data_IF_459663973264
#
_entry.id   IF_459663973264
#
_cell.length_a   1.000
_cell.length_b   1.000
_cell.length_c   1.000
_cell.angle_alpha   90.00
_cell.angle_beta   90.00
_cell.angle_gamma   90.00
#
_symmetry.space_group_name_H-M   'P 1'
#
loop_
_entity.id
_entity.type
_entity.pdbx_description
1 polymer ?
#
# COMPACT_ATOMS: atom_id res chain seq x y z
N UNK A 1 8.54 15.01 -1.53
CA UNK A 1 6.74 15.30 -0.88
C UNK A 1 6.57 14.34 -1.78
N UNK A 2 5.48 13.80 -1.03
CA UNK A 2 4.59 12.73 -1.41
C UNK A 2 3.35 13.27 -2.37
N UNK A 3 3.17 12.50 -3.20
CA UNK A 3 1.72 13.13 -3.74
C UNK A 3 0.81 12.20 -3.54
N UNK A 4 -0.53 12.94 -4.26
CA UNK A 4 -1.59 12.33 -2.99
C UNK A 4 -1.73 10.79 -3.17
N UNK A 5 -1.51 10.18 -4.42
CA UNK A 5 -1.65 8.87 -4.99
C UNK A 5 -0.92 7.58 -4.15
N UNK A 6 0.30 8.36 -3.86
CA UNK A 6 1.06 7.95 -3.03
C UNK A 6 1.16 7.86 -1.99
N UNK A 7 0.67 8.70 -1.21
CA UNK A 7 -0.06 8.63 0.18
C UNK A 7 -1.14 7.79 0.55
N UNK A 8 -1.93 8.30 -0.51
CA UNK A 8 -3.42 7.04 -0.22
C UNK A 8 -2.88 5.23 -0.45
N UNK A 9 -2.26 5.22 -1.43
CA UNK A 9 -1.35 4.10 -1.55
C UNK A 9 -0.84 3.36 0.15
N UNK A 10 -0.29 4.36 0.91
CA UNK A 10 0.57 3.99 1.84
C UNK A 10 -0.16 3.55 3.06
N UNK A 11 -1.20 4.83 2.45
CA UNK A 11 -2.69 4.76 3.99
C UNK A 11 -3.25 3.06 3.89
N UNK A 12 -3.69 2.81 2.60
CA UNK A 12 -4.10 1.71 2.27
C UNK A 12 -3.36 0.40 3.44
N UNK A 13 -1.90 0.63 2.90
CA UNK A 13 -1.18 -0.05 3.42
C UNK A 13 -0.97 -0.45 4.79
N UNK A 14 -1.21 1.03 5.36
CA UNK A 14 -0.83 1.26 6.80
C UNK A 14 -2.25 0.39 7.79
N UNK A 15 -2.90 0.52 7.02
CA UNK A 15 -4.86 -0.19 7.57
C UNK A 15 -4.99 -1.65 7.23
N UNK A 16 -4.26 -2.30 5.78
CA UNK A 16 -4.66 -3.15 5.45
C UNK A 16 -3.59 -4.00 7.01
N UNK A 17 -2.74 -3.93 7.35
CA UNK A 17 -1.51 -3.75 7.96
C UNK A 17 -1.73 -3.96 9.75
N UNK A 18 -2.22 -3.07 10.08
CA UNK A 18 -3.27 -2.70 11.23
C UNK A 18 -4.64 -2.88 11.52
N UNK A 19 -5.40 -3.01 10.93
CA UNK A 19 -6.78 -3.18 10.51
C UNK A 19 -7.64 -1.84 10.95
N UNK A 20 -6.72 -1.05 11.69
CA UNK A 20 -7.21 0.14 12.74
C UNK A 20 -6.34 1.40 12.20
N UNK A 21 -6.86 2.59 12.29
CA UNK A 21 -6.54 4.21 12.74
C UNK A 21 -7.01 4.69 12.74
N UNK A 22 -6.67 5.67 13.73
CA UNK A 22 -7.38 7.30 13.98
C UNK A 22 -6.89 8.43 12.30
N UNK A 23 -7.62 9.36 12.64
CA UNK A 23 -7.28 10.83 12.01
C UNK A 23 -6.31 10.85 12.30
N UNK A 24 -6.20 11.17 13.43
CA UNK A 24 -4.82 11.68 14.16
C UNK A 24 -3.53 10.75 14.05
N UNK A 25 -4.09 9.79 14.27
CA UNK A 25 -2.59 8.84 13.70
C UNK A 25 -2.25 8.89 12.04
N UNK A 26 -3.25 8.77 11.65
CA UNK A 26 -2.40 8.95 9.64
C UNK A 26 -1.91 10.43 9.88
N UNK A 27 -2.87 11.50 10.12
CA UNK A 27 -2.22 12.54 10.31
C UNK A 27 -0.54 13.03 10.51
N UNK A 28 -0.48 12.16 11.51
CA UNK A 28 0.96 12.41 12.24
C UNK A 28 1.72 11.11 11.43
N UNK A 29 1.04 10.17 11.04
CA UNK A 29 2.67 9.01 10.50
C UNK A 29 3.04 9.86 8.69
N UNK A 30 2.02 10.39 8.29
CA UNK A 30 2.00 10.83 6.86
C UNK A 30 2.18 12.53 6.88
N UNK A 31 2.35 13.14 8.23
CA UNK A 31 2.88 14.63 7.95
C UNK A 31 1.79 15.49 6.99
N UNK A 32 0.30 15.31 7.15
CA UNK A 32 -0.83 16.17 6.42
C UNK A 32 -1.86 16.14 7.38
N UNK A 33 -2.79 17.33 6.93
CA UNK A 33 -3.96 17.99 8.06
C UNK A 33 -4.52 16.64 8.03
N UNK A 34 -5.38 16.53 9.19
CA UNK A 34 -6.76 15.39 9.54
C UNK A 34 -7.92 15.73 8.20
N UNK A 35 -7.89 16.51 7.77
CA UNK A 35 -8.85 17.14 6.48
C UNK A 35 -8.43 16.57 5.57
N UNK A 36 -6.89 16.61 5.09
CA UNK A 36 -6.55 15.95 4.06
C UNK A 36 -6.45 14.13 4.13
N UNK A 37 -6.35 13.74 5.37
CA UNK A 37 -6.52 12.42 5.64
C UNK A 37 -8.15 12.00 5.09
N UNK A 38 -9.10 12.54 5.77
CA UNK A 38 -10.81 12.36 5.57
C UNK A 38 -10.82 11.96 3.93
N UNK A 39 -10.10 13.01 3.39
CA UNK A 39 -9.91 13.29 1.71
C UNK A 39 -9.89 12.21 1.59
N UNK A 40 -8.72 11.60 1.91
CA UNK A 40 -7.90 9.85 1.25
C UNK A 40 -8.49 9.15 1.48
N UNK A 41 -9.19 8.57 2.62
CA UNK A 41 -10.05 7.88 3.09
C UNK A 41 -11.05 7.74 2.46
N UNK A 42 -12.05 8.72 2.38
CA UNK A 42 -12.79 8.92 1.55
C UNK A 42 -12.93 8.39 0.36
N UNK A 43 -11.71 9.24 -0.33
CA UNK A 43 -11.04 8.42 -1.90
C UNK A 43 -11.42 6.68 -1.78
N UNK A 44 -10.52 6.19 -0.97
CA UNK A 44 -10.09 5.35 -0.54
C UNK A 44 -11.30 3.98 -0.76
N UNK A 45 -12.27 4.66 0.10
CA UNK A 45 -13.49 3.72 0.45
C UNK A 45 -14.37 3.46 -0.45
N UNK A 46 -14.38 4.38 -2.25
CA UNK A 46 -14.44 4.12 -2.89
C UNK A 46 -14.49 2.29 -3.97
N UNK A 47 -13.15 2.26 -3.43
CA UNK A 47 -12.67 0.75 -3.77
C UNK A 47 -12.15 -0.54 -2.51
N UNK A 48 -12.24 0.06 -1.45
CA UNK A 48 -11.77 -0.56 -0.87
C UNK A 48 -12.89 -0.62 0.26
N UNK A 49 -13.06 -1.69 1.33
CA UNK A 49 -14.23 -2.11 2.18
C UNK A 49 -13.43 -1.50 3.86
N UNK A 50 -13.83 -0.01 3.45
CA UNK A 50 -13.06 1.22 4.68
C UNK A 50 -14.35 1.61 5.13
N UNK A 51 -14.44 1.42 6.23
CA UNK A 51 -15.77 1.60 7.30
C UNK A 51 -15.07 2.79 8.17
N UNK A 52 -15.77 3.85 8.39
CA UNK A 52 -15.20 5.13 9.62
C UNK A 52 -16.39 5.01 10.64
N UNK A 53 -16.43 5.07 11.63
CA UNK A 53 -16.95 5.17 13.27
C UNK A 53 -16.52 7.24 13.50
N UNK A 54 -17.91 7.54 13.52
CA UNK A 54 -17.26 8.77 14.78
C UNK A 54 -17.46 8.45 16.03
N UNK A 55 -17.18 9.61 16.99
CA UNK A 55 -17.23 9.69 18.51
C UNK A 55 -16.02 9.11 18.70
N UNK A 56 -16.26 9.12 20.75
CA UNK A 56 -15.41 8.60 21.53
C UNK A 56 -14.90 7.25 21.07
N UNK A 57 -14.09 6.70 20.74
CA UNK A 57 -13.97 5.41 20.00
C UNK A 57 -14.05 4.63 19.10
N UNK A 58 -14.39 6.24 18.30
CA UNK A 58 -14.37 6.29 16.62
C UNK A 58 -12.96 6.12 16.04
N UNK A 59 -12.97 5.67 14.50
CA UNK A 59 -12.13 5.22 13.80
C UNK A 59 -11.83 4.57 12.38
N UNK A 60 -10.96 4.53 12.38
CA UNK A 60 -10.97 4.35 10.48
C UNK A 60 -10.84 2.31 10.65
N UNK A 61 -11.71 1.92 10.00
CA UNK A 61 -11.13 0.19 10.15
C UNK A 61 -11.53 -0.03 8.20
N UNK A 62 -10.16 -1.16 8.28
CA UNK A 62 -10.87 -1.87 6.93
C UNK A 62 -11.20 -3.12 7.09
N UNK A 63 -12.09 -4.25 6.16
CA UNK A 63 -12.16 -5.65 6.75
C UNK A 63 -11.16 -6.01 6.92
N UNK A 64 -11.22 -7.05 7.43
CA UNK A 64 -10.06 -8.27 7.98
C UNK A 64 -10.14 -9.20 6.26
N UNK A 65 -11.08 -9.10 5.91
CA UNK A 65 -10.58 -9.75 4.61
C UNK A 65 -10.04 -9.26 3.30
N UNK A 66 -9.96 -8.41 3.38
CA UNK A 66 -9.02 -7.29 2.47
C UNK A 66 -7.76 -7.40 2.69
N UNK A 67 -7.66 -8.26 1.48
CA UNK A 67 -6.19 -8.58 1.19
C UNK A 67 -5.74 -7.65 0.22
N UNK A 68 -4.11 -7.04 0.46
CA UNK A 68 -3.68 -6.28 -0.88
C UNK A 68 -3.79 -7.78 -2.21
N UNK A 69 -4.17 -7.53 -2.98
CA UNK A 69 -4.08 -8.84 -3.84
C UNK A 69 -2.74 -8.35 -4.90
N UNK A 70 -2.65 -7.18 -4.42
CA UNK A 70 -1.17 -6.90 -5.13
C UNK A 70 0.05 -6.23 -4.08
N UNK A 71 0.27 -7.63 -3.57
CA UNK A 71 1.31 -7.75 -2.63
C UNK A 71 2.51 -8.26 -3.86
N UNK A 72 1.51 -8.84 -5.10
CA UNK A 72 2.55 -9.80 -6.10
C UNK A 72 2.38 -8.68 -7.08
N UNK A 73 3.67 -8.48 -7.65
CA UNK A 73 4.57 -7.42 -9.12
C UNK A 73 3.43 -7.67 -10.22
N UNK A 74 2.79 -6.46 -10.65
CA UNK A 74 2.05 -6.43 -11.94
C UNK A 74 3.00 -7.27 -12.79
N UNK A 75 2.50 -7.95 -14.00
CA UNK A 75 3.16 -8.28 -15.50
C UNK A 75 4.38 -7.19 -16.02
N UNK A 76 3.59 -6.35 -15.99
CA UNK A 76 4.44 -4.70 -16.45
C UNK A 76 5.72 -4.72 -15.51
N UNK A 77 5.18 -4.93 -14.07
CA UNK A 77 6.25 -5.00 -13.55
C UNK A 77 7.67 -5.72 -13.66
N UNK A 78 7.27 -6.93 -13.73
CA UNK A 78 8.00 -8.32 -13.61
C UNK A 78 8.73 -7.75 -15.15
N UNK A 79 8.23 -7.46 -16.30
CA UNK A 79 9.16 -7.09 -17.39
C UNK A 79 10.23 -6.34 -17.37
N UNK A 80 9.73 -4.89 -16.52
CA UNK A 80 10.87 -4.08 -16.33
C UNK A 80 11.66 -4.62 -15.31
N UNK A 81 11.54 -5.21 -14.53
CA UNK A 81 12.72 -5.96 -13.27
C UNK A 81 13.03 -6.78 -14.48
N UNK A 82 13.22 -7.39 -15.05
CA UNK A 82 13.83 -8.45 -15.74
C UNK A 82 14.56 -8.14 -16.91
N UNK A 83 14.55 -6.67 -17.11
CA UNK A 83 14.98 -6.16 -18.57
C UNK A 83 16.27 -5.51 -17.90
N UNK A 84 16.11 -4.91 -16.28
CA UNK A 84 17.11 -4.48 -15.63
C UNK A 84 17.87 -5.58 -15.21
N UNK A 85 17.63 -6.60 -14.90
CA UNK A 85 18.45 -7.78 -14.28
C UNK A 85 19.78 -8.45 -15.43
N UNK A 86 19.47 -7.55 -16.62
CA UNK A 86 19.94 -8.06 -17.72
C UNK A 86 21.17 -6.83 -18.05
N UNK A 87 21.25 -5.79 -17.26
CA UNK A 87 21.70 -4.83 -17.02
C UNK A 87 22.95 -4.28 -15.96
N UNK A 88 22.51 -5.53 -14.85
CA UNK A 88 23.90 -5.58 -13.93
C UNK A 88 24.23 -7.12 -13.59
N UNK A 89 24.71 -6.74 -12.69
CA UNK A 89 25.58 -8.27 -12.23
C UNK A 89 25.52 -7.81 -10.60
N UNK A 90 26.79 -9.35 -10.27
CA UNK A 90 27.02 -9.59 -8.99
C UNK A 90 26.28 -9.43 -7.93
N UNK A 91 26.53 -9.25 -6.72
CA UNK A 91 24.75 -8.85 -5.76
C UNK A 91 23.79 -7.81 -5.98
N UNK A 92 23.85 -7.20 -6.69
CA UNK A 92 22.59 -6.51 -6.99
C UNK A 92 21.66 -7.47 -7.78
N UNK A 93 22.66 -8.16 -8.80
CA UNK A 93 21.44 -9.19 -9.63
C UNK A 93 20.96 -10.15 -8.80
N UNK A 94 21.73 -10.86 -7.99
CA UNK A 94 21.19 -11.54 -6.97
C UNK A 94 20.27 -11.11 -5.65
N UNK A 95 19.80 -9.80 -5.44
CA UNK A 95 19.15 -9.30 -5.02
C UNK A 95 17.63 -9.02 -5.37
N UNK A 96 18.01 -8.37 -6.71
CA UNK A 96 16.83 -8.30 -7.79
C UNK A 96 16.22 -9.63 -8.23
N UNK A 97 16.80 -11.05 -8.58
CA UNK A 97 16.29 -11.82 -8.64
C UNK A 97 15.51 -12.53 -7.36
N UNK A 98 16.02 -12.17 -6.41
CA UNK A 98 15.28 -12.50 -5.36
C UNK A 98 13.91 -11.73 -4.56
N UNK A 99 13.88 -10.49 -5.38
CA UNK A 99 12.76 -9.66 -5.55
C UNK A 99 11.46 -10.50 -6.29
N UNK A 100 12.33 -10.59 -7.62
CA UNK A 100 11.31 -11.19 -8.64
C UNK A 100 10.78 -12.66 -8.04
N UNK A 101 11.31 -13.40 -7.58
CA UNK A 101 11.40 -14.61 -6.95
C UNK A 101 10.06 -14.48 -6.00
N UNK A 102 10.10 -13.70 -4.79
CA UNK A 102 9.40 -13.42 -3.65
C UNK A 102 8.05 -12.91 -3.96
N UNK A 103 7.86 -11.62 -5.19
CA UNK A 103 6.64 -10.47 -5.21
C UNK A 103 6.80 -11.09 -6.62
N UNK A 104 6.85 -12.35 -7.40
CA UNK A 104 6.08 -12.82 -8.66
C UNK A 104 4.62 -13.67 -7.83
N UNK A 105 3.48 -13.36 -8.58
CA UNK A 105 2.60 -13.95 -8.88
C UNK A 105 2.48 -16.01 -8.95
N UNK A 106 2.59 -16.66 -8.07
CA UNK A 106 2.77 -18.06 -8.22
C UNK A 106 2.06 -18.39 -9.43
N UNK A 107 2.51 -18.84 -10.56
CA UNK A 107 1.95 -19.42 -11.70
C UNK A 107 1.25 -20.93 -11.03
N UNK A 108 -0.01 -21.20 -11.34
CA UNK A 108 -0.79 -22.45 -11.33
C UNK A 108 -0.54 -23.21 -12.57
#
# INVERSE_FOLDING_TARGET
MRNAAERRQLILEYLVEYHFATREILSKEFCVSNRMIERDILCLSCSYPITTHQGGGGGIYISKRCKLGDRYLTDEQCVLLERLALLIEGTDLLILKSILKRFRRPQR
#
